data_IF_487503672495
#
_entry.id   IF_487503672495
#
_cell.length_a   1.000
_cell.length_b   1.000
_cell.length_c   1.000
_cell.angle_alpha   90.00
_cell.angle_beta   90.00
_cell.angle_gamma   90.00
#
_symmetry.space_group_name_H-M   'P 1'
#
loop_
_entity.id
_entity.type
_entity.pdbx_description
1 polymer ?
#
# COMPACT_ATOMS: atom_id res chain seq x y z
N UNK A 1 4.86 -28.90 -0.65
CA UNK A 1 4.43 -27.87 -1.47
C UNK A 1 2.92 -27.56 -0.54
N UNK A 2 3.03 -26.06 0.51
CA UNK A 2 2.11 -25.47 0.68
C UNK A 2 1.40 -24.83 0.11
N UNK A 3 -0.19 -25.39 0.13
CA UNK A 3 -1.20 -24.48 -0.44
C UNK A 3 -1.55 -23.08 0.58
N UNK A 4 -0.73 -22.46 0.10
CA UNK A 4 -1.09 -20.64 0.61
C UNK A 4 -2.85 -20.33 -0.15
N UNK A 5 -3.42 -20.14 0.68
CA UNK A 5 -4.89 -19.63 -0.28
C UNK A 5 -4.42 -18.28 -1.05
N UNK A 6 -5.17 -18.53 -2.33
CA UNK A 6 -5.53 -17.54 -3.49
C UNK A 6 -5.13 -16.06 -2.86
N UNK A 7 -5.86 -15.82 -1.49
CA UNK A 7 -6.32 -14.34 -1.10
C UNK A 7 -4.73 -13.81 -0.58
N UNK A 8 -4.02 -15.35 0.06
CA UNK A 8 -2.42 -14.90 0.38
C UNK A 8 -1.36 -14.49 -0.86
N UNK A 9 -2.00 -15.21 -1.93
CA UNK A 9 -0.88 -15.42 -3.19
C UNK A 9 -0.83 -13.66 -3.74
N UNK A 10 -1.84 -13.17 -3.49
CA UNK A 10 -1.97 -11.63 -4.48
C UNK A 10 -1.23 -10.44 -3.70
N UNK A 11 -1.66 -10.40 -1.94
CA UNK A 11 -0.34 -9.65 -1.64
C UNK A 11 1.15 -10.34 -1.76
N UNK A 12 1.43 -11.70 -1.77
CA UNK A 12 2.79 -11.89 -2.51
C UNK A 12 3.28 -11.54 -3.49
N UNK A 13 2.65 -11.57 -4.37
CA UNK A 13 2.87 -11.16 -6.33
C UNK A 13 2.53 -9.33 -6.01
N UNK A 14 2.08 -8.75 -5.55
CA UNK A 14 2.00 -7.51 -5.12
C UNK A 14 2.99 -6.69 -4.37
N UNK A 15 3.54 -7.36 -3.34
CA UNK A 15 4.49 -6.77 -2.87
C UNK A 15 5.73 -7.70 -3.40
N UNK A 16 6.11 -8.22 -4.48
CA UNK A 16 7.20 -8.70 -5.07
C UNK A 16 7.09 -7.69 -6.19
N UNK A 17 6.51 -7.72 -6.89
CA UNK A 17 6.20 -5.89 -7.80
C UNK A 17 6.73 -4.75 -7.31
N UNK A 18 6.17 -4.45 -5.89
CA UNK A 18 6.56 -3.08 -5.10
C UNK A 18 7.94 -3.39 -5.12
N UNK A 19 8.73 -4.18 -4.40
CA UNK A 19 9.91 -4.41 -3.98
C UNK A 19 10.41 -4.59 -5.12
N UNK A 20 10.39 -4.97 -6.24
CA UNK A 20 11.46 -4.85 -7.37
C UNK A 20 11.51 -3.79 -8.59
N UNK A 21 10.54 -3.20 -8.62
CA UNK A 21 9.80 -2.15 -9.94
C UNK A 21 9.96 -0.43 -8.80
N UNK A 22 9.28 -0.79 -7.69
CA UNK A 22 8.61 0.56 -7.11
C UNK A 22 9.53 1.09 -5.98
N UNK A 23 10.58 -0.14 -5.58
CA UNK A 23 11.32 0.81 -4.28
C UNK A 23 12.78 0.71 -4.87
N UNK A 24 13.64 1.47 -4.50
CA UNK A 24 14.69 2.16 -5.01
C UNK A 24 15.79 1.27 -3.17
N UNK A 25 16.63 1.85 -3.57
CA UNK A 25 17.69 1.56 -2.40
C UNK A 25 17.53 2.51 -0.98
N UNK A 26 16.77 3.24 -1.39
CA UNK A 26 16.70 4.63 0.02
C UNK A 26 16.23 3.90 0.63
N UNK A 27 16.46 4.95 2.10
CA UNK A 27 15.63 4.43 3.20
C UNK A 27 14.64 5.10 3.55
N UNK A 28 13.22 4.73 4.38
CA UNK A 28 12.41 5.32 4.45
C UNK A 28 11.50 3.86 4.59
N UNK A 29 10.13 5.07 4.42
CA UNK A 29 8.57 3.63 4.86
C UNK A 29 7.74 3.66 4.15
N UNK A 30 7.24 2.58 3.35
CA UNK A 30 6.12 2.55 2.77
C UNK A 30 4.73 2.65 3.24
N UNK A 31 4.07 3.26 2.74
CA UNK A 31 2.33 3.93 3.06
C UNK A 31 1.58 2.85 2.77
N UNK A 32 0.83 1.95 3.52
CA UNK A 32 0.29 1.21 3.00
C UNK A 32 -1.28 1.54 3.27
N UNK A 33 -2.24 2.29 2.03
CA UNK A 33 -3.57 2.68 2.46
C UNK A 33 -4.76 1.81 2.52
N UNK A 34 -5.79 1.54 2.85
CA UNK A 34 -6.54 0.21 3.15
C UNK A 34 -6.08 -0.50 3.29
N UNK A 35 -5.12 -0.73 4.37
CA UNK A 35 -4.52 -1.88 4.55
C UNK A 35 -5.21 -3.14 5.23
N UNK A 36 -6.39 -2.83 5.78
CA UNK A 36 -7.17 -3.80 6.45
C UNK A 36 -6.56 -4.66 7.44
N UNK A 37 -6.28 -6.02 7.22
CA UNK A 37 -5.46 -6.45 8.23
C UNK A 37 -3.60 -6.47 8.74
N UNK A 38 -3.47 -5.60 7.48
CA UNK A 38 -1.90 -5.89 6.82
C UNK A 38 -1.11 -6.80 6.40
N UNK A 39 -1.94 -7.61 5.55
CA UNK A 39 -1.08 -8.43 4.54
C UNK A 39 -0.27 -8.63 3.79
N UNK A 40 -0.51 -7.11 2.83
CA UNK A 40 0.59 -6.47 2.42
C UNK A 40 1.88 -5.99 2.80
N UNK A 41 1.72 -5.43 4.06
CA UNK A 41 2.31 -5.08 4.88
C UNK A 41 3.50 -6.38 5.35
N UNK A 42 3.24 -7.04 5.90
CA UNK A 42 3.50 -8.09 6.19
C UNK A 42 4.53 -9.15 4.65
N UNK A 43 3.94 -9.04 4.11
CA UNK A 43 4.78 -9.55 2.61
C UNK A 43 5.54 -8.39 2.43
N UNK A 44 5.49 -7.43 2.41
CA UNK A 44 6.52 -6.18 1.88
C UNK A 44 7.84 -6.44 2.69
N UNK A 45 7.69 -6.50 4.64
CA UNK A 45 8.28 -6.99 5.39
C UNK A 45 9.14 -8.33 5.16
N UNK A 46 8.41 -9.54 4.67
CA UNK A 46 9.23 -10.79 3.95
C UNK A 46 10.05 -10.78 3.49
N UNK A 47 10.31 -9.54 2.48
CA UNK A 47 10.99 -8.86 1.08
C UNK A 47 12.14 -7.94 1.63
N UNK A 48 12.07 -7.70 2.86
CA UNK A 48 13.37 -6.72 3.37
C UNK A 48 12.58 -5.09 3.55
N UNK A 49 11.59 -5.32 3.21
CA UNK A 49 10.77 -3.81 3.46
C UNK A 49 10.63 -3.70 4.86
N UNK A 50 11.92 -3.01 5.44
CA UNK A 50 11.81 -2.61 6.95
C UNK A 50 11.04 -1.75 7.66
N UNK A 51 10.61 -0.53 7.23
CA UNK A 51 8.92 0.26 7.64
C UNK A 51 8.19 0.51 6.53
N UNK A 52 6.77 -0.25 7.33
CA UNK A 52 5.42 0.18 6.51
C UNK A 52 4.67 0.18 7.46
N UNK A 53 3.99 1.48 6.95
CA UNK A 53 2.56 2.48 7.68
C UNK A 53 1.15 1.94 6.83
N UNK A 54 0.84 1.41 8.25
CA UNK A 54 -0.70 1.18 7.55
C UNK A 54 -1.58 2.00 7.73
N UNK A 55 -2.49 3.05 6.83
CA UNK A 55 -3.53 3.91 7.00
C UNK A 55 -4.87 2.91 6.82
N UNK A 56 -5.57 2.72 7.74
CA UNK A 56 -6.90 1.86 8.08
C UNK A 56 -7.71 2.45 9.31
N UNK A 57 -9.25 3.20 8.74
CA UNK A 57 -9.91 3.83 10.09
C UNK A 57 -10.48 2.16 10.75
N UNK A 58 -11.01 1.36 9.80
CA UNK A 58 -11.39 0.17 10.37
C UNK A 58 -10.87 0.08 12.09
N UNK A 59 -11.51 -0.77 12.92
CA UNK A 59 -10.94 -1.37 14.31
C UNK A 59 -10.93 -2.81 13.67
N UNK A 60 -9.82 -3.53 14.01
CA UNK A 60 -9.25 -4.71 14.49
C UNK A 60 -9.62 -5.17 15.38
N UNK A 61 -10.16 -6.43 15.89
CA UNK A 61 -10.08 -6.89 17.17
C UNK A 61 -8.25 -7.55 17.55
N UNK A 62 -8.28 -7.54 18.65
CA UNK A 62 -6.98 -7.96 19.01
C UNK A 62 -6.43 -9.55 18.48
N UNK A 63 -7.52 -10.59 18.80
CA UNK A 63 -7.56 -11.95 18.24
C UNK A 63 -7.09 -11.83 16.96
N UNK A 64 -7.58 -10.90 15.99
CA UNK A 64 -7.14 -11.07 14.31
C UNK A 64 -5.57 -10.52 14.38
N UNK A 65 -4.55 -10.49 14.86
CA UNK A 65 -3.31 -10.56 14.92
C UNK A 65 -2.83 -11.59 14.84
N UNK A 66 -1.98 -12.10 13.96
CA UNK A 66 -0.94 -13.27 13.57
C UNK A 66 0.30 -12.41 14.62
N UNK A 67 0.53 -12.69 15.74
CA UNK A 67 1.70 -12.40 16.38
C UNK A 67 2.45 -12.38 16.02
N UNK A 68 3.46 -10.86 15.26
CA UNK A 68 4.82 -10.79 15.54
C UNK A 68 4.86 -9.05 16.03
N UNK A 69 4.40 -9.31 17.08
CA UNK A 69 5.63 -8.23 17.81
C UNK A 69 5.00 -6.61 17.76
N UNK A 70 4.45 -6.05 18.47
CA UNK A 70 4.06 -5.99 19.70
C UNK A 70 3.33 -4.45 20.03
N UNK A 71 2.23 -4.73 21.23
CA UNK A 71 1.83 -3.53 21.84
C UNK A 71 2.31 -2.21 21.74
N UNK A 72 2.26 -1.29 20.99
CA UNK A 72 2.26 0.11 21.66
C UNK A 72 1.37 0.80 22.03
N UNK A 73 0.65 0.65 22.83
CA UNK A 73 -0.02 1.94 23.48
C UNK A 73 0.31 3.27 22.70
N UNK A 74 -0.81 4.26 22.53
CA UNK A 74 0.00 5.55 21.59
C UNK A 74 -0.21 6.45 23.21
N UNK A 75 1.10 6.22 23.88
CA UNK A 75 1.18 7.36 24.57
C UNK A 75 2.38 7.45 24.77
N UNK A 76 3.49 8.66 24.26
CA UNK A 76 4.27 9.47 25.09
C UNK A 76 5.36 8.60 24.42
N UNK A 77 6.88 8.87 23.81
CA UNK A 77 8.28 9.11 23.42
C UNK A 77 8.54 7.63 22.78
N UNK A 78 9.46 8.13 21.82
CA UNK A 78 9.74 7.08 20.52
C UNK A 78 10.67 6.19 21.40
N UNK A 79 9.81 4.38 21.73
CA UNK A 79 10.91 3.59 21.89
C UNK A 79 10.86 2.64 20.74
N UNK A 80 12.69 2.99 20.42
CA UNK A 80 13.17 2.03 19.40
C UNK A 80 13.50 0.86 19.77
N UNK A 81 12.88 -0.28 19.35
CA UNK A 81 13.40 -1.43 19.20
C UNK A 81 12.41 -2.30 19.20
N UNK A 82 12.11 -2.97 17.87
CA UNK A 82 11.06 -4.49 17.25
C UNK A 82 11.86 -4.44 16.19
N UNK A 83 12.33 -4.80 15.14
CA UNK A 83 12.93 -4.85 13.69
C UNK A 83 11.54 -5.69 12.86
N UNK A 84 10.83 -5.09 13.13
CA UNK A 84 9.45 -5.89 12.09
C UNK A 84 8.08 -5.73 12.61
N UNK A 85 8.07 -4.47 13.33
CA UNK A 85 6.36 -4.03 13.73
C UNK A 85 6.00 -3.21 12.68
N UNK A 86 5.44 -3.45 12.07
CA UNK A 86 4.04 -2.65 11.17
C UNK A 86 3.63 -1.47 12.12
N UNK A 87 3.82 -0.45 11.42
CA UNK A 87 2.88 0.75 12.11
C UNK A 87 1.53 1.03 11.91
N UNK A 88 0.85 1.00 12.47
CA UNK A 88 -0.75 1.49 12.11
C UNK A 88 -1.19 2.83 12.59
N UNK A 89 -1.57 3.85 12.06
CA UNK A 89 -2.39 4.68 11.92
C UNK A 89 -3.75 4.42 11.39
N UNK A 90 -4.61 4.56 12.51
CA UNK A 90 -6.26 4.77 12.52
C UNK A 90 -6.91 5.76 12.19
N UNK A 91 -6.85 5.85 11.01
CA UNK A 91 -7.37 7.12 10.20
C UNK A 91 -8.00 6.94 9.21
N UNK A 92 -8.75 7.55 8.54
CA UNK A 92 -9.29 7.78 7.19
C UNK A 92 -8.39 8.62 6.13
N UNK A 93 -7.97 8.32 4.91
CA UNK A 93 -7.00 8.54 4.23
C UNK A 93 -7.52 9.91 3.32
N UNK A 94 -7.22 11.33 3.59
CA UNK A 94 -7.65 12.15 3.30
C UNK A 94 -6.28 13.18 3.50
N UNK A 95 -6.87 14.52 2.82
CA UNK A 95 -5.85 15.87 3.31
C UNK A 95 -5.00 15.75 4.15
N UNK A 96 -5.20 15.49 5.47
CA UNK A 96 -4.76 15.49 6.47
C UNK A 96 -3.39 14.07 6.86
N UNK A 97 -3.71 13.49 5.59
CA UNK A 97 -2.89 12.34 5.22
C UNK A 97 -1.37 12.98 4.56
N UNK A 98 -1.47 14.27 4.24
CA UNK A 98 -0.44 14.58 2.89
C UNK A 98 0.87 14.48 3.78
N UNK A 99 1.39 14.86 4.92
CA UNK A 99 2.66 14.55 5.55
C UNK A 99 3.22 13.27 5.27
N UNK A 100 2.33 12.12 5.94
CA UNK A 100 2.40 11.20 5.75
C UNK A 100 3.02 10.06 4.19
N UNK A 101 2.41 10.82 3.20
CA UNK A 101 2.69 10.67 1.71
C UNK A 101 3.95 10.94 1.37
N UNK A 102 4.39 12.27 1.58
CA UNK A 102 5.25 13.14 1.37
C UNK A 102 6.51 12.83 2.16
N UNK A 103 6.64 12.33 3.27
CA UNK A 103 7.61 11.45 3.77
C UNK A 103 7.62 10.21 3.70
N UNK A 104 7.04 9.45 2.98
CA UNK A 104 6.73 8.22 2.31
C UNK A 104 7.86 8.42 1.10
N UNK A 105 8.51 6.68 0.94
CA UNK A 105 9.43 6.07 -0.16
C UNK A 105 7.97 6.08 -1.27
N UNK A 106 6.83 5.18 -0.99
CA UNK A 106 6.11 5.47 -1.86
C UNK A 106 4.94 4.67 -1.15
N UNK A 107 3.82 5.52 -1.58
CA UNK A 107 2.11 4.62 -1.45
C UNK A 107 1.68 3.69 -2.30
N UNK A 108 1.28 2.80 -1.72
CA UNK A 108 0.67 1.67 -1.70
C UNK A 108 -0.19 1.37 -1.39
N UNK A 109 -1.76 0.75 -2.26
CA UNK A 109 -2.58 0.55 -1.35
C UNK A 109 -3.75 -0.91 -2.43
N UNK A 110 -3.82 -2.02 -1.77
CA UNK A 110 -4.73 -3.40 -2.14
C UNK A 110 -6.37 -3.20 -1.90
N UNK A 111 -6.85 -3.03 -2.73
CA UNK A 111 -8.03 -2.70 -3.05
C UNK A 111 -8.68 -1.48 -1.58
N UNK A 112 -8.43 -0.11 -2.47
CA UNK A 112 -8.83 0.78 -1.69
C UNK A 112 -9.91 1.42 -2.22
N UNK A 113 -11.00 0.89 -2.77
CA UNK A 113 -12.30 0.64 -3.19
C UNK A 113 -12.70 2.71 -3.08
N UNK A 114 -13.04 2.81 -1.63
CA UNK A 114 -13.38 4.39 -2.04
C UNK A 114 -12.04 5.06 -1.10
N UNK A 115 -11.16 4.91 -1.63
CA UNK A 115 -9.96 5.79 -1.53
C UNK A 115 -8.85 5.74 -2.40
N UNK A 116 -9.21 4.56 -3.70
CA UNK A 116 -8.61 5.16 -4.87
C UNK A 116 -7.92 6.22 -5.40
N UNK A 117 -9.07 7.72 -5.41
CA UNK A 117 -8.60 8.57 -6.35
C UNK A 117 -7.45 9.36 -5.45
N UNK A 118 -7.92 9.91 -3.60
CA UNK A 118 -7.39 9.93 -3.01
C UNK A 118 -6.12 9.58 -3.10
N UNK A 119 -5.32 8.08 -3.16
CA UNK A 119 -4.08 7.79 -3.19
C UNK A 119 -3.39 8.28 -4.38
N UNK A 120 -4.46 8.19 -5.23
CA UNK A 120 -3.87 8.60 -6.86
C UNK A 120 -3.33 10.04 -7.13
N UNK A 121 -4.33 10.71 -6.70
CA UNK A 121 -4.25 12.38 -6.48
C UNK A 121 -3.12 13.00 -5.45
N UNK A 122 -3.24 12.53 -4.16
CA UNK A 122 -2.23 12.81 -3.36
C UNK A 122 -0.68 12.13 -3.94
N UNK A 123 -0.51 11.28 -4.21
CA UNK A 123 0.51 10.62 -4.58
C UNK A 123 1.55 11.42 -5.59
N UNK A 124 0.36 11.45 -6.54
CA UNK A 124 1.07 13.00 -7.87
C UNK A 124 0.96 13.92 -7.22
N UNK A 125 0.46 14.95 -6.13
CA UNK A 125 0.69 16.12 -5.88
C UNK A 125 1.95 16.10 -5.13
N UNK A 126 2.20 14.82 -4.49
CA UNK A 126 3.62 15.14 -2.84
C UNK A 126 4.80 14.45 -4.44
N UNK A 127 4.47 13.75 -5.77
CA UNK A 127 5.72 13.13 -6.53
C UNK A 127 6.36 12.01 -5.97
N UNK A 128 5.04 11.24 -5.61
CA UNK A 128 5.64 10.12 -4.75
C UNK A 128 5.13 8.92 -5.77
N UNK A 129 6.34 8.02 -6.08
CA UNK A 129 6.01 6.40 -6.42
C UNK A 129 4.70 6.06 -5.56
N UNK A 130 4.21 5.08 -6.58
CA UNK A 130 2.80 4.70 -6.02
C UNK A 130 1.97 3.62 -6.76
N UNK A 131 1.68 2.65 -6.21
CA UNK A 131 0.58 1.32 -6.72
C UNK A 131 -0.66 0.88 -6.51
N UNK A 132 -1.55 1.46 -7.07
CA UNK A 132 -2.61 0.56 -6.90
C UNK A 132 -3.37 -0.98 -7.42
N UNK A 133 -3.85 -1.41 -6.58
CA UNK A 133 -4.41 -2.76 -7.14
C UNK A 133 -5.97 -2.83 -6.57
N UNK A 134 -6.56 -3.01 -7.86
CA UNK A 134 -7.75 -2.55 -8.21
C UNK A 134 -8.22 -4.25 -8.07
N UNK A 135 -9.35 -4.50 -7.17
CA UNK A 135 -10.72 -5.59 -7.87
C UNK A 135 -11.67 -5.83 -8.45
N UNK A 136 -10.78 -5.42 -9.94
CA UNK A 136 -12.25 -5.25 -11.35
C UNK A 136 -12.63 -6.68 -11.24
N UNK A 137 -13.80 -6.47 -10.93
CA UNK A 137 -15.26 -7.04 -11.60
C UNK A 137 -15.76 -6.93 -12.58
N UNK A 138 -15.35 -6.26 -13.71
CA UNK A 138 -15.11 -5.85 -14.68
C UNK A 138 -15.04 -4.31 -15.09
N UNK A 139 -14.12 -4.02 -16.09
CA UNK A 139 -14.06 -2.94 -16.51
C UNK A 139 -12.56 -2.57 -16.94
N UNK A 140 -12.68 -3.00 -18.29
CA UNK A 140 -11.32 -1.93 -19.48
C UNK A 140 -11.64 -0.82 -19.55
N UNK A 141 -12.33 0.42 -18.92
CA UNK A 141 -12.45 1.57 -19.06
C UNK A 141 -11.43 2.88 -17.80
N UNK A 142 -11.79 1.83 -16.85
CA UNK A 142 -10.91 2.16 -15.33
C UNK A 142 -9.58 2.75 -15.58
N UNK A 143 -8.53 1.67 -15.95
CA UNK A 143 -7.24 1.64 -16.73
C UNK A 143 -6.63 2.67 -17.47
N UNK A 144 -7.70 2.83 -18.54
CA UNK A 144 -7.42 3.88 -19.24
C UNK A 144 -7.58 5.28 -18.97
N UNK A 145 -8.57 5.39 -18.36
CA UNK A 145 -8.82 6.94 -17.40
C UNK A 145 -7.85 7.40 -16.78
N UNK A 146 -7.38 6.36 -15.48
CA UNK A 146 -5.84 6.53 -14.94
C UNK A 146 -5.00 7.02 -15.23
N UNK A 147 -4.68 6.32 -16.58
CA UNK A 147 -3.55 6.50 -17.51
C UNK A 147 -3.70 7.49 -18.29
N UNK A 148 -4.86 7.95 -18.09
CA UNK A 148 -5.25 9.59 -19.41
C UNK A 148 -4.81 10.77 -17.69
N UNK A 149 -5.62 10.48 -16.83
CA UNK A 149 -4.96 11.63 -15.45
C UNK A 149 -4.04 11.86 -15.46
N UNK A 150 -3.43 10.25 -15.40
CA UNK A 150 -1.65 10.60 -15.25
C UNK A 150 -0.75 11.30 -15.88
N UNK A 151 -1.33 10.60 -17.38
CA UNK A 151 -0.50 11.96 -18.50
C UNK A 151 -0.38 13.44 -18.41
N UNK A 152 -2.04 13.86 -18.22
CA UNK A 152 -2.54 15.18 -18.19
C UNK A 152 -2.30 15.80 -17.65
N UNK A 153 -1.42 15.21 -16.10
CA UNK A 153 -1.45 15.86 -14.74
C UNK A 153 0.20 16.15 -14.92
N UNK A 154 1.13 15.24 -15.88
CA UNK A 154 2.58 15.77 -16.06
C UNK A 154 2.88 15.61 -17.35
N UNK A 155 3.00 16.68 -17.77
CA UNK A 155 3.96 17.15 -19.12
C UNK A 155 5.11 16.14 -19.72
N UNK A 156 5.26 15.23 -19.89
CA UNK A 156 6.51 14.43 -20.81
C UNK A 156 7.89 14.30 -19.74
N UNK A 157 7.44 13.06 -19.72
CA UNK A 157 8.85 12.08 -19.68
C UNK A 157 9.62 11.94 -17.88
N UNK A 158 9.20 11.04 -17.10
CA UNK A 158 9.67 10.11 -16.15
C UNK A 158 9.25 9.10 -15.62
N UNK A 159 9.86 8.01 -14.93
CA UNK A 159 9.17 7.19 -14.99
C UNK A 159 8.70 6.57 -14.07
N UNK A 160 6.89 6.77 -14.08
CA UNK A 160 5.92 6.78 -13.18
C UNK A 160 5.61 5.27 -13.42
N UNK A 161 5.81 4.24 -12.79
CA UNK A 161 5.13 3.10 -13.35
C UNK A 161 3.56 2.82 -12.35
N UNK A 162 2.54 3.42 -13.38
CA UNK A 162 1.61 3.37 -12.95
C UNK A 162 1.07 1.49 -13.47
N UNK A 163 1.33 0.92 -12.04
CA UNK A 163 0.97 -0.02 -12.53
C UNK A 163 -0.17 -0.64 -11.76
N UNK A 164 -1.00 -0.75 -13.01
CA UNK A 164 -2.61 -1.47 -12.42
C UNK A 164 -2.75 -2.50 -12.51
N UNK A 165 -2.35 -3.54 -11.50
CA UNK A 165 -2.55 -4.64 -10.91
C UNK A 165 -3.95 -5.45 -11.20
N UNK A 166 -4.19 -5.05 -12.68
CA UNK A 166 -5.80 -5.75 -13.08
C UNK A 166 -5.63 -7.30 -12.51
N UNK A 167 -6.33 -7.28 -11.35
CA UNK A 167 -6.37 -9.06 -10.98
C UNK A 167 -7.69 -9.52 -11.72
N UNK A 168 -7.65 -10.56 -12.52
CA UNK A 168 -9.10 -11.18 -13.28
C UNK A 168 -8.65 -12.58 -11.96
N UNK A 169 -9.60 -12.91 -11.54
CA UNK A 169 -10.28 -13.67 -10.56
C UNK A 169 -10.99 -14.41 -11.72
N UNK A 170 -10.49 -15.49 -12.90
CA UNK A 170 -11.39 -16.40 -12.82
C UNK A 170 -11.99 -17.68 -12.12
N UNK A 171 -13.20 -17.05 -11.82
CA UNK A 171 -14.45 -18.21 -10.91
C UNK A 171 -14.51 -18.77 -12.31
N UNK A 172 -13.78 -19.86 -12.71
CA UNK A 172 -14.41 -21.60 -12.67
C UNK A 172 -14.87 -21.96 -11.52
#
# INVERSE_FOLDING_TARGET
MNNLSCKEERHNIFAEFIAAELLDSSKGYVLEVAGGKGALAIALQARGVEDVVVIDPRPIAESQWTDASATHTPDTEADIHSETAVRRVRAYFDDSSRDLVSDSLAVVAMHPDEATDAVVDQALQAQRPFAVAQRIHRYSGLIRFLREKARAAMGFSLPVELVFIAEYIAVE
#
